data_IF_277196163136
#
_entry.id   IF_277196163136
#
_cell.length_a   1.000
_cell.length_b   1.000
_cell.length_c   1.000
_cell.angle_alpha   90.00
_cell.angle_beta   90.00
_cell.angle_gamma   90.00
#
_symmetry.space_group_name_H-M   'P 1'
#
loop_
_entity.id
_entity.type
_entity.pdbx_description
1 polymer ?
#
# COMPACT_ATOMS: atom_id res chain seq x y z
N UNK A 1 43.95 4.38 -12.46
CA UNK A 1 43.36 5.16 -10.85
C UNK A 1 43.40 6.17 -11.00
N UNK A 2 42.75 7.04 -12.43
CA UNK A 2 42.55 8.34 -11.81
C UNK A 2 41.18 8.54 -12.75
N UNK A 3 40.33 8.66 -12.48
CA UNK A 3 38.81 9.13 -12.91
C UNK A 3 37.97 9.14 -11.95
N UNK A 4 37.78 10.09 -11.06
CA UNK A 4 36.82 10.01 -10.02
C UNK A 4 37.20 11.40 -9.48
N UNK A 5 37.06 12.42 -10.44
CA UNK A 5 36.80 14.16 -10.20
C UNK A 5 36.31 14.99 -11.05
N UNK A 6 35.18 14.30 -11.30
CA UNK A 6 33.59 15.43 -12.34
C UNK A 6 32.72 14.79 -11.11
N UNK A 7 32.99 15.66 -9.74
CA UNK A 7 31.80 15.87 -8.29
C UNK A 7 31.48 17.24 -9.68
N UNK A 8 30.04 17.43 -9.95
CA UNK A 8 29.58 18.20 -10.55
C UNK A 8 28.47 18.83 -8.75
N UNK A 9 28.98 19.63 -8.96
CA UNK A 9 27.51 20.03 -7.97
C UNK A 9 26.21 19.39 -8.18
N UNK A 10 25.41 18.31 -7.20
CA UNK A 10 24.09 18.01 -7.77
C UNK A 10 23.26 19.02 -6.83
N UNK A 11 22.73 19.74 -7.79
CA UNK A 11 21.65 20.97 -7.18
C UNK A 11 20.43 19.86 -7.13
N UNK A 12 20.41 19.14 -5.48
CA UNK A 12 19.36 18.89 -5.54
C UNK A 12 18.65 20.05 -5.52
N UNK A 13 17.62 20.69 -6.50
CA UNK A 13 16.74 21.52 -6.16
C UNK A 13 15.32 20.85 -6.02
N UNK A 14 14.91 20.39 -4.68
CA UNK A 14 13.96 19.93 -4.02
C UNK A 14 12.69 20.45 -4.78
N UNK A 15 12.25 19.50 -5.49
CA UNK A 15 11.38 20.09 -6.25
C UNK A 15 9.84 20.94 -6.11
N UNK A 16 9.82 21.66 -5.60
CA UNK A 16 8.18 22.13 -5.14
C UNK A 16 7.35 22.05 -5.55
N UNK A 17 6.95 20.86 -5.07
CA UNK A 17 5.66 19.83 -5.82
C UNK A 17 3.94 21.37 -5.72
N UNK A 18 4.58 21.98 -4.83
CA UNK A 18 3.60 23.44 -4.48
C UNK A 18 3.24 24.23 -5.30
N UNK A 19 4.33 24.57 -6.46
CA UNK A 19 4.11 25.41 -7.27
C UNK A 19 3.66 24.54 -8.86
N UNK A 20 3.35 23.20 -8.57
CA UNK A 20 2.76 22.54 -10.29
C UNK A 20 1.20 22.84 -10.14
N UNK A 21 0.59 23.12 -11.32
CA UNK A 21 -0.14 23.20 -11.75
C UNK A 21 -0.92 21.91 -11.27
N UNK A 22 -2.62 22.22 -11.17
CA UNK A 22 -3.27 20.85 -10.96
C UNK A 22 -3.59 20.36 -11.82
N UNK A 23 -2.89 20.51 -13.08
CA UNK A 23 -2.77 20.11 -14.15
C UNK A 23 -2.43 18.51 -14.15
N UNK A 24 -1.22 18.66 -13.52
CA UNK A 24 0.16 17.41 -13.52
C UNK A 24 -0.46 16.02 -12.60
N UNK A 25 -1.76 16.58 -12.25
CA UNK A 25 -2.57 15.58 -11.37
C UNK A 25 -3.42 14.38 -11.82
N UNK A 26 -3.78 14.73 -13.80
CA UNK A 26 -4.86 14.51 -14.15
C UNK A 26 -4.09 12.97 -14.27
N UNK A 27 -2.83 12.14 -14.76
CA UNK A 27 -2.61 11.14 -14.89
C UNK A 27 -2.98 10.41 -13.46
N UNK A 28 -2.58 10.83 -12.82
CA UNK A 28 -2.91 10.51 -11.25
C UNK A 28 -4.62 9.92 -11.04
N UNK A 29 -4.90 10.99 -11.27
CA UNK A 29 -6.50 10.61 -11.22
C UNK A 29 -7.26 10.00 -12.44
N UNK A 30 -6.59 9.87 -13.45
CA UNK A 30 -6.44 9.01 -14.78
C UNK A 30 -6.39 7.68 -14.14
N UNK A 31 -5.54 6.87 -13.46
CA UNK A 31 -5.36 5.60 -13.06
C UNK A 31 -6.28 5.27 -12.19
N UNK A 32 -6.43 6.45 -11.12
CA UNK A 32 -7.72 5.92 -9.72
C UNK A 32 -8.52 5.54 -10.49
N UNK A 33 -9.25 6.98 -11.61
CA UNK A 33 -10.74 6.45 -11.93
C UNK A 33 -10.74 4.91 -12.80
N UNK A 34 -9.43 4.72 -13.82
CA UNK A 34 -8.95 3.40 -13.95
C UNK A 34 -9.44 2.32 -13.54
N UNK A 35 -8.57 2.17 -12.19
CA UNK A 35 -9.00 1.05 -11.44
C UNK A 35 -10.29 1.02 -10.65
N UNK A 36 -10.95 1.71 -10.56
CA UNK A 36 -12.55 1.92 -9.88
C UNK A 36 -13.37 1.42 -10.55
N UNK A 37 -13.36 1.81 -12.06
CA UNK A 37 -14.52 2.02 -13.41
C UNK A 37 -14.38 0.16 -13.83
N UNK A 38 -13.00 0.12 -14.69
CA UNK A 38 -12.94 -0.70 -15.35
C UNK A 38 -13.45 -2.22 -15.01
N UNK A 39 -12.92 -2.75 -13.60
CA UNK A 39 -13.55 -3.80 -12.79
C UNK A 39 -14.85 -4.29 -12.57
N UNK A 40 -15.38 -2.85 -13.14
CA UNK A 40 -16.91 -3.11 -12.71
C UNK A 40 -17.48 -3.39 -14.14
N UNK A 41 -16.98 -2.26 -15.18
CA UNK A 41 -17.52 -1.73 -16.55
C UNK A 41 -16.77 -3.32 -17.62
N UNK A 42 -16.07 -3.66 -17.04
CA UNK A 42 -15.38 -4.89 -18.25
C UNK A 42 -14.37 -5.49 -17.76
N UNK A 43 -14.39 -6.49 -16.58
CA UNK A 43 -13.51 -7.49 -15.96
C UNK A 43 -13.02 -7.93 -17.14
N UNK A 44 -13.09 -8.78 -17.61
CA UNK A 44 -12.08 -9.26 -18.52
C UNK A 44 -11.13 -8.44 -19.53
N UNK A 45 -11.97 -7.26 -19.83
CA UNK A 45 -10.58 -6.55 -20.93
C UNK A 45 -9.90 -5.86 -19.78
N UNK A 46 -10.28 -5.60 -18.44
CA UNK A 46 -9.21 -5.06 -17.37
C UNK A 46 -8.28 -5.88 -16.86
N UNK A 47 -8.30 -7.50 -16.97
CA UNK A 47 -7.49 -8.26 -16.40
C UNK A 47 -6.54 -8.28 -17.27
N UNK A 48 -6.92 -8.12 -19.15
CA UNK A 48 -6.01 -8.88 -19.86
C UNK A 48 -4.85 -6.80 -20.04
N UNK A 49 -5.47 -5.86 -19.77
CA UNK A 49 -5.00 -4.61 -20.29
C UNK A 49 -5.15 -3.63 -18.76
N UNK A 50 -4.78 -3.92 -18.03
CA UNK A 50 -3.84 -3.15 -16.79
C UNK A 50 -3.09 -2.43 -17.10
N UNK A 51 -2.43 -3.86 -17.21
CA UNK A 51 -0.67 -3.47 -17.48
C UNK A 51 -0.17 -2.00 -18.20
N UNK A 52 -0.83 -2.23 -19.74
CA UNK A 52 -0.90 -1.60 -20.99
C UNK A 52 -1.39 0.11 -20.28
N UNK A 53 -2.93 0.04 -20.03
CA UNK A 53 -3.68 1.01 -19.10
C UNK A 53 -2.58 1.78 -18.21
N UNK A 54 -1.67 1.18 -17.19
CA UNK A 54 -0.86 1.92 -15.98
C UNK A 54 -0.02 1.94 -16.64
N UNK A 55 0.58 1.53 -18.19
CA UNK A 55 1.68 2.52 -18.08
C UNK A 55 1.04 3.34 -19.37
N UNK A 56 0.34 3.59 -19.74
CA UNK A 56 -0.07 4.64 -20.54
C UNK A 56 -0.59 5.77 -19.58
N UNK A 57 -1.07 5.69 -18.70
CA UNK A 57 -1.23 6.96 -17.77
C UNK A 57 0.04 7.03 -17.09
N UNK A 58 0.91 6.41 -16.57
CA UNK A 58 2.63 6.49 -16.47
C UNK A 58 3.29 7.24 -16.86
N UNK A 59 3.44 7.39 -18.25
CA UNK A 59 3.93 7.62 -19.48
C UNK A 59 3.62 8.87 -19.85
N UNK A 60 1.75 9.12 -19.71
CA UNK A 60 1.42 10.55 -19.71
C UNK A 60 1.91 11.88 -18.64
N UNK A 61 2.22 10.75 -17.88
CA UNK A 61 3.35 11.70 -16.76
C UNK A 61 4.63 12.00 -17.23
N UNK A 62 5.28 10.97 -17.63
CA UNK A 62 6.90 11.00 -17.05
C UNK A 62 7.20 11.45 -18.41
N UNK A 63 6.42 11.52 -19.66
CA UNK A 63 6.85 12.22 -20.88
C UNK A 63 6.89 13.57 -20.87
N UNK A 64 5.73 14.29 -20.44
CA UNK A 64 5.57 15.61 -20.45
C UNK A 64 6.37 16.01 -19.13
N UNK A 65 6.71 15.42 -18.35
CA UNK A 65 7.55 15.89 -16.92
C UNK A 65 9.07 15.90 -17.74
N UNK A 66 9.28 14.84 -18.65
CA UNK A 66 10.45 14.97 -19.43
C UNK A 66 11.01 15.97 -19.77
N UNK A 67 9.64 16.64 -20.64
CA UNK A 67 10.14 17.80 -22.08
C UNK A 67 10.15 18.63 -21.14
N UNK A 68 9.49 19.01 -20.33
CA UNK A 68 9.27 20.14 -19.42
C UNK A 68 10.49 20.79 -18.26
N UNK A 69 11.00 19.75 -17.22
CA UNK A 69 12.00 19.50 -16.00
C UNK A 69 12.94 18.52 -16.74
N UNK A 70 12.64 18.21 -17.81
CA UNK A 70 14.16 17.35 -18.14
C UNK A 70 14.46 16.29 -17.98
N UNK A 71 15.13 15.42 -18.90
CA UNK A 71 15.32 14.09 -18.87
C UNK A 71 16.07 13.77 -17.81
N UNK A 72 16.92 13.68 -16.85
CA UNK A 72 17.42 13.89 -15.81
C UNK A 72 16.50 14.27 -14.37
N UNK A 73 15.82 15.34 -14.73
CA UNK A 73 15.32 15.39 -13.48
C UNK A 73 14.20 14.22 -13.02
N UNK A 74 13.30 13.95 -14.24
CA UNK A 74 12.67 12.73 -14.71
C UNK A 74 13.07 11.04 -14.26
N UNK A 75 13.99 11.31 -15.04
CA UNK A 75 14.56 9.50 -14.44
C UNK A 75 15.32 9.87 -12.78
N UNK A 76 15.66 10.97 -12.00
CA UNK A 76 16.20 10.85 -11.02
C UNK A 76 14.59 10.85 -9.95
N UNK A 77 13.63 11.21 -10.68
CA UNK A 77 12.15 11.24 -10.06
C UNK A 77 11.80 9.85 -9.66
N UNK A 78 11.99 9.23 -11.23
CA UNK A 78 11.57 7.81 -11.38
C UNK A 78 12.24 6.85 -10.72
N UNK A 79 13.81 6.91 -10.29
CA UNK A 79 14.72 5.97 -10.03
C UNK A 79 14.38 6.07 -8.14
N UNK A 80 14.45 7.41 -7.93
CA UNK A 80 13.82 7.81 -6.55
C UNK A 80 12.72 6.65 -5.74
N UNK A 81 11.62 7.45 -6.82
CA UNK A 81 9.98 6.52 -6.86
C UNK A 81 10.41 5.19 -6.64
N UNK A 82 11.14 4.45 -7.42
CA UNK A 82 11.29 3.37 -7.73
C UNK A 82 11.92 2.29 -6.27
N UNK A 83 13.19 2.92 -6.30
CA UNK A 83 14.56 2.69 -5.12
C UNK A 83 14.09 2.82 -3.50
N UNK A 84 13.73 3.92 -3.35
CA UNK A 84 13.50 4.33 -2.32
C UNK A 84 12.13 4.39 -2.09
N UNK A 85 11.18 4.25 -2.55
CA UNK A 85 10.03 4.03 -2.08
C UNK A 85 9.03 2.77 -1.92
N UNK A 86 9.01 2.54 -3.17
CA UNK A 86 8.53 0.94 -3.81
C UNK A 86 8.88 -0.05 -4.12
N UNK A 87 10.45 -0.17 -3.68
CA UNK A 87 11.32 -1.60 -2.95
C UNK A 87 11.47 -1.43 -1.92
N UNK A 88 11.51 -0.68 -0.84
CA UNK A 88 11.35 -0.98 0.48
C UNK A 88 9.90 -0.89 1.01
N UNK A 89 8.89 -0.74 0.26
CA UNK A 89 7.53 -1.02 0.37
C UNK A 89 7.24 -2.03 0.36
N UNK A 90 7.53 -2.40 -1.32
CA UNK A 90 7.03 -4.17 -1.52
C UNK A 90 7.92 -5.34 -0.29
N UNK A 91 9.41 -4.86 -0.02
CA UNK A 91 9.83 -5.77 0.68
C UNK A 91 9.59 -5.75 2.30
N UNK A 92 8.76 -4.86 2.74
CA UNK A 92 7.92 -4.60 4.24
C UNK A 92 6.82 -5.51 3.89
N UNK A 93 6.21 -5.29 2.88
CA UNK A 93 4.95 -6.19 2.75
C UNK A 93 4.99 -7.37 3.02
N UNK A 94 6.27 -8.20 2.12
CA UNK A 94 6.39 -9.20 1.62
C UNK A 94 7.11 -9.92 3.32
N UNK A 95 8.24 -8.99 3.88
CA UNK A 95 8.79 -9.29 5.52
C UNK A 95 7.48 -9.51 6.09
N UNK A 96 6.45 -8.67 6.40
CA UNK A 96 5.37 -8.68 7.31
C UNK A 96 4.04 -9.64 6.85
N UNK A 97 4.14 -10.19 5.62
CA UNK A 97 3.19 -11.24 5.07
C UNK A 97 3.62 -12.63 5.77
N UNK A 98 5.19 -12.71 5.37
CA UNK A 98 6.42 -13.97 5.70
C UNK A 98 5.90 -14.26 7.26
N UNK A 99 6.39 -13.41 8.11
CA UNK A 99 6.34 -13.33 9.43
C UNK A 99 4.83 -13.13 9.88
N UNK A 100 3.82 -12.94 9.78
CA UNK A 100 2.49 -13.24 10.16
C UNK A 100 1.76 -14.23 9.56
N UNK A 101 1.89 -14.70 8.10
CA UNK A 101 1.73 -15.97 7.98
C UNK A 101 2.15 -16.95 8.43
N UNK A 102 3.79 -16.60 8.86
CA UNK A 102 3.96 -17.55 9.72
C UNK A 102 3.78 -18.57 11.23
N UNK A 103 3.06 -16.96 12.10
CA UNK A 103 2.64 -17.51 13.39
C UNK A 103 1.27 -17.90 13.12
N UNK A 104 1.45 -18.98 13.63
CA UNK A 104 0.10 -19.97 14.15
C UNK A 104 -0.71 -19.67 15.68
N UNK A 105 -1.67 -19.06 15.64
CA UNK A 105 -2.11 -19.32 16.94
C UNK A 105 -2.81 -19.82 17.47
N UNK A 106 -2.56 -21.36 18.27
CA UNK A 106 -3.08 -22.40 18.60
C UNK A 106 -4.28 -22.13 19.46
N UNK A 107 -5.41 -22.44 20.19
CA UNK A 107 -5.81 -22.15 21.60
C UNK A 107 -7.20 -22.63 21.56
N UNK A 108 -8.37 -23.23 22.68
CA UNK A 108 -9.63 -23.71 22.49
C UNK A 108 -10.17 -22.13 22.61
N UNK A 109 -10.20 -21.28 21.74
CA UNK A 109 -10.80 -19.71 21.43
C UNK A 109 -12.14 -19.73 21.37
N UNK A 110 -13.13 -19.99 23.08
CA UNK A 110 -14.37 -19.93 23.08
C UNK A 110 -14.75 -18.20 22.39
N UNK A 111 -15.77 -17.66 21.69
CA UNK A 111 -15.99 -16.43 20.95
C UNK A 111 -16.69 -16.31 21.77
N UNK A 112 -16.86 -15.57 23.16
CA UNK A 112 -17.22 -14.93 24.43
C UNK A 112 -16.58 -13.12 23.90
N UNK A 113 -18.35 -12.59 24.65
CA UNK A 113 -17.71 -10.76 23.95
C UNK A 113 -16.46 -10.60 24.69
N UNK A 114 -16.16 -11.05 26.07
CA UNK A 114 -14.44 -10.71 26.98
C UNK A 114 -13.61 -11.08 25.95
N UNK A 115 -13.57 -12.41 25.33
CA UNK A 115 -12.62 -12.70 24.68
C UNK A 115 -11.98 -11.67 23.27
N UNK A 116 -13.37 -11.52 22.55
CA UNK A 116 -13.38 -10.72 21.17
C UNK A 116 -12.99 -9.37 21.88
N UNK A 117 -13.37 -8.98 22.44
CA UNK A 117 -12.83 -7.40 22.98
C UNK A 117 -11.60 -7.17 23.59
N UNK A 118 -11.03 -8.13 24.30
CA UNK A 118 -9.42 -8.41 24.18
C UNK A 118 -8.71 -8.52 23.16
N UNK A 119 -8.98 -9.33 22.19
CA UNK A 119 -8.40 -9.69 20.56
C UNK A 119 -8.35 -8.15 19.59
N UNK A 120 -9.61 -7.39 20.33
CA UNK A 120 -9.94 -6.18 19.73
C UNK A 120 -8.25 -5.11 19.87
N UNK A 121 -8.94 -5.25 21.32
CA UNK A 121 -7.52 -4.00 22.26
C UNK A 121 -6.17 -4.74 21.69
N UNK A 122 -5.84 -5.94 22.03
CA UNK A 122 -4.63 -6.67 21.62
C UNK A 122 -4.34 -5.75 20.08
N UNK A 123 -5.39 -6.32 19.42
CA UNK A 123 -4.88 -5.84 18.11
C UNK A 123 -4.44 -4.29 17.76
N UNK A 124 -5.72 -3.50 18.36
CA UNK A 124 -5.13 -2.00 18.73
C UNK A 124 -3.68 -1.61 18.42
N UNK A 125 -3.35 -2.22 20.19
CA UNK A 125 -1.94 -1.98 19.96
C UNK A 125 -0.88 -2.33 19.82
N UNK A 126 -1.14 -3.35 19.12
CA UNK A 126 0.22 -4.51 18.08
C UNK A 126 -0.18 -3.18 16.61
N UNK A 127 -1.24 -2.70 16.44
CA UNK A 127 -1.25 -2.13 14.84
C UNK A 127 -0.59 -0.79 15.36
N UNK A 128 -0.88 0.05 16.24
CA UNK A 128 0.54 1.10 16.50
C UNK A 128 1.71 1.03 16.70
N UNK A 129 2.00 -0.47 17.15
CA UNK A 129 3.54 -0.71 16.70
C UNK A 129 4.20 -1.49 15.58
N UNK A 130 3.38 -2.20 15.14
CA UNK A 130 3.72 -2.57 13.47
C UNK A 130 2.81 -2.30 12.56
N UNK A 131 2.23 -1.70 12.41
CA UNK A 131 1.28 -1.36 11.46
C UNK A 131 -0.29 -1.63 11.82
N UNK A 132 -1.18 -1.53 10.87
CA UNK A 132 -2.52 -1.67 11.07
C UNK A 132 -2.66 -2.91 9.95
N UNK A 133 -1.72 -3.12 8.58
CA UNK A 133 -1.70 -3.98 8.16
C UNK A 133 -1.46 -5.11 8.84
N UNK A 134 -0.30 -5.25 9.23
CA UNK A 134 0.72 -6.38 10.28
C UNK A 134 0.31 -7.09 11.48
N UNK A 135 -0.81 -6.06 12.29
CA UNK A 135 -1.43 -6.63 13.13
C UNK A 135 -2.97 -7.13 12.49
N UNK A 136 -3.32 -6.83 11.54
CA UNK A 136 -4.35 -7.53 10.62
C UNK A 136 -4.06 -9.09 10.16
N UNK A 137 -3.22 -8.69 8.79
CA UNK A 137 -2.76 -10.42 8.51
C UNK A 137 -2.72 -11.25 9.97
N UNK A 138 -1.70 -10.81 11.26
CA UNK A 138 -1.78 -11.78 12.19
C UNK A 138 -2.76 -12.50 12.78
N UNK A 139 -3.55 -11.48 13.11
CA UNK A 139 -4.83 -11.53 14.11
C UNK A 139 -6.32 -11.76 13.45
N UNK A 140 -6.76 -11.66 11.95
CA UNK A 140 -7.66 -11.84 11.60
C UNK A 140 -8.13 -14.06 11.54
N UNK A 141 -7.50 -14.37 11.22
CA UNK A 141 -7.70 -15.63 11.36
C UNK A 141 -7.40 -16.67 12.65
N UNK A 142 -7.28 -15.95 13.72
CA UNK A 142 -7.21 -16.55 15.27
C UNK A 142 -8.79 -16.11 15.33
N UNK A 143 -9.16 -14.63 15.09
CA UNK A 143 -10.46 -13.77 14.98
C UNK A 143 -11.70 -14.96 14.73
N UNK A 144 -11.49 -14.90 13.41
CA UNK A 144 -12.17 -15.58 12.59
C UNK A 144 -12.62 -16.90 13.29
N UNK A 145 -11.48 -18.06 13.92
CA UNK A 145 -11.58 -19.22 14.39
C UNK A 145 -12.47 -19.33 15.47
N UNK A 146 -12.27 -18.23 16.56
CA UNK A 146 -12.34 -17.91 17.79
C UNK A 146 -13.91 -17.94 17.75
N UNK A 147 -14.85 -17.33 16.46
CA UNK A 147 -16.05 -17.23 16.28
C UNK A 147 -16.67 -18.23 15.35
N UNK A 148 -16.07 -19.37 14.75
CA UNK A 148 -16.70 -20.37 14.03
C UNK A 148 -17.76 -20.50 14.18
N UNK A 149 -18.52 -21.03 15.70
CA UNK A 149 -19.31 -21.82 16.13
C UNK A 149 -20.50 -20.52 16.75
N UNK A 150 -20.49 -19.58 16.29
CA UNK A 150 -21.27 -18.77 16.28
C UNK A 150 -22.31 -18.52 14.67
N UNK A 151 -23.40 -18.35 14.85
CA UNK A 151 -24.24 -18.26 14.07
C UNK A 151 -23.72 -16.49 13.04
N UNK A 152 -24.09 -16.08 14.30
CA UNK A 152 -23.98 -14.71 13.98
C UNK A 152 -22.52 -13.63 14.25
N UNK A 153 -21.85 -13.41 13.56
CA UNK A 153 -20.16 -13.31 13.76
C UNK A 153 -19.68 -12.11 12.84
N UNK A 154 -20.71 -11.35 12.04
CA UNK A 154 -20.30 -10.13 11.07
C UNK A 154 -19.77 -9.10 11.65
N UNK A 155 -20.53 -8.36 13.23
CA UNK A 155 -20.22 -7.76 13.90
C UNK A 155 -18.84 -7.65 13.76
N UNK A 156 -18.28 -9.13 14.74
CA UNK A 156 -16.65 -8.66 15.24
C UNK A 156 -15.67 -8.65 13.82
N UNK A 157 -16.12 -9.12 12.48
CA UNK A 157 -15.22 -8.86 11.79
C UNK A 157 -15.32 -7.30 11.50
N UNK A 158 -16.58 -6.73 11.62
CA UNK A 158 -16.62 -5.01 11.47
C UNK A 158 -15.52 -4.11 12.20
N UNK A 159 -15.72 -4.65 13.54
CA UNK A 159 -15.25 -3.72 14.58
C UNK A 159 -13.48 -3.76 14.48
N UNK A 160 -13.50 -5.14 14.47
CA UNK A 160 -11.96 -5.74 13.64
C UNK A 160 -11.81 -5.01 12.76
N UNK A 161 -12.33 -4.51 11.84
CA UNK A 161 -11.75 -3.10 10.13
C UNK A 161 -11.47 -2.49 11.51
N UNK A 162 -12.88 -1.73 11.88
CA UNK A 162 -12.72 -0.01 11.95
C UNK A 162 -11.42 -0.10 12.98
N UNK A 163 -11.38 -0.89 14.35
CA UNK A 163 -10.57 -0.89 15.23
C UNK A 163 -8.99 -0.96 14.96
N UNK A 164 -8.72 -2.13 14.90
CA UNK A 164 -7.17 -2.91 14.11
C UNK A 164 -6.97 -2.26 12.77
N UNK A 165 -7.81 -2.30 11.76
CA UNK A 165 -7.85 -2.21 10.28
C UNK A 165 -7.65 -0.88 9.94
N UNK A 166 -8.26 -0.02 10.59
CA UNK A 166 -8.34 1.72 10.14
C UNK A 166 -8.27 2.50 10.94
N UNK A 167 -8.31 2.46 12.48
CA UNK A 167 -7.89 3.06 13.40
C UNK A 167 -6.45 2.82 14.08
N UNK A 168 -5.76 1.67 14.17
CA UNK A 168 -5.23 1.46 15.16
C UNK A 168 -4.99 1.90 16.23
#
# INVERSE_FOLDING_TARGET
>A
MALLLAATPAHAAEFNGAELSPLWGIPFAGILLSIAIWPLAGPHFWHHHFGKIAAAWALAFLVPFAATFGPGAAAHGLVHALLAEYIPFILLLTALFTVSGGIYIRGNLHGSPVLNTGILAVGALLASFMGTTGASMLLIRPLIRANDNRRHNAHVVIFFIFIVSNIG
#
